data_IF_139810384381
#
_entry.id   IF_139810384381
#
_cell.length_a   1.000
_cell.length_b   1.000
_cell.length_c   1.000
_cell.angle_alpha   90.00
_cell.angle_beta   90.00
_cell.angle_gamma   90.00
#
_symmetry.space_group_name_H-M   'P 1'
#
loop_
_entity.id
_entity.type
_entity.pdbx_description
1 polymer ?
#
# COMPACT_ATOMS: atom_id res chain seq x y z
N UNK A 1 -27.48 2.83 -20.35
CA UNK A 1 -27.56 1.08 -20.21
C UNK A 1 -26.77 1.56 -19.39
N UNK A 2 -26.70 0.58 -17.80
CA UNK A 2 -25.82 0.82 -16.48
C UNK A 2 -23.95 0.28 -17.32
N UNK A 3 -23.15 1.56 -16.91
CA UNK A 3 -21.59 0.70 -16.97
C UNK A 3 -21.35 -0.46 -17.04
N UNK A 4 -20.46 -1.31 -17.46
CA UNK A 4 -20.04 -2.95 -17.03
C UNK A 4 -19.28 -2.97 -15.96
N UNK A 5 -18.33 -1.59 -15.31
CA UNK A 5 -18.23 -1.74 -13.64
C UNK A 5 -18.72 -1.48 -12.67
N UNK A 6 -20.31 -1.46 -13.18
CA UNK A 6 -21.26 -0.47 -11.88
C UNK A 6 -21.46 -2.16 -11.10
N UNK A 7 -21.11 -2.22 -9.77
CA UNK A 7 -20.97 -3.47 -8.73
C UNK A 7 -19.97 -4.51 -8.98
N UNK A 8 -19.29 -4.14 -9.97
CA UNK A 8 -18.03 -5.45 -9.98
C UNK A 8 -17.16 -5.52 -8.91
N UNK A 9 -16.91 -4.40 -8.13
CA UNK A 9 -16.10 -4.15 -6.99
C UNK A 9 -16.62 -3.44 -6.04
N UNK A 10 -16.79 -3.78 -4.66
CA UNK A 10 -16.72 -2.82 -3.42
C UNK A 10 -15.33 -2.78 -2.72
N UNK A 11 -15.46 -1.51 -1.63
CA UNK A 11 -14.74 -1.56 -0.83
C UNK A 11 -15.38 -2.25 0.75
N UNK A 12 -14.47 -3.34 0.76
CA UNK A 12 -15.21 -4.25 1.93
C UNK A 12 -14.71 -4.33 3.03
N UNK A 13 -13.46 -3.40 3.43
CA UNK A 13 -13.13 -2.90 4.65
C UNK A 13 -11.81 -1.85 4.51
N UNK A 14 -11.30 -1.18 5.70
CA UNK A 14 -10.79 -0.10 6.26
C UNK A 14 -9.66 -0.07 7.25
N UNK A 15 -8.26 -0.16 6.40
CA UNK A 15 -7.19 -0.59 8.18
C UNK A 15 -6.41 0.60 8.45
N UNK A 16 -7.09 1.65 9.38
CA UNK A 16 -5.99 2.94 9.63
C UNK A 16 -4.72 2.67 10.99
N UNK A 17 -3.60 2.75 10.62
CA UNK A 17 -2.97 2.54 12.09
C UNK A 17 -2.72 3.96 12.88
N UNK A 18 -2.15 4.17 14.13
CA UNK A 18 -2.14 5.15 14.73
C UNK A 18 -1.09 6.38 14.25
N UNK A 19 -1.25 7.94 13.71
CA UNK A 19 -0.92 8.52 13.00
C UNK A 19 -0.37 9.30 13.94
N UNK A 20 0.75 9.72 14.52
CA UNK A 20 1.46 11.14 14.61
C UNK A 20 3.02 10.98 14.77
N UNK A 21 3.59 11.29 15.95
CA UNK A 21 5.29 11.14 16.58
C UNK A 21 5.16 9.85 16.68
N UNK A 22 5.47 8.53 16.16
CA UNK A 22 5.21 7.33 16.82
C UNK A 22 7.09 6.77 15.91
N UNK A 23 7.65 6.78 16.82
CA UNK A 23 8.90 6.26 16.71
C UNK A 23 9.03 4.23 17.23
N UNK A 24 9.82 3.72 16.14
CA UNK A 24 10.30 2.61 16.90
C UNK A 24 9.47 1.49 15.69
N UNK A 25 8.61 1.83 15.05
CA UNK A 25 7.85 0.99 14.14
C UNK A 25 8.40 1.47 12.42
N UNK A 26 8.72 0.90 11.96
CA UNK A 26 9.17 0.46 10.54
C UNK A 26 8.02 0.71 9.25
N UNK A 27 7.82 1.10 7.99
CA UNK A 27 6.81 1.56 7.15
C UNK A 27 6.59 0.10 6.55
N UNK A 28 7.35 -0.70 6.98
CA UNK A 28 6.30 -2.44 6.92
C UNK A 28 5.62 -3.09 8.29
N UNK A 29 6.09 -2.48 9.15
CA UNK A 29 5.41 -2.64 10.63
C UNK A 29 3.93 -1.92 10.48
N UNK A 30 4.13 -1.23 10.32
CA UNK A 30 2.78 -0.08 9.51
C UNK A 30 1.74 -0.58 8.83
N UNK A 31 2.18 -1.31 7.48
CA UNK A 31 2.16 -1.71 6.24
C UNK A 31 1.44 -3.27 7.05
N UNK A 32 1.93 -4.11 7.58
CA UNK A 32 1.32 -5.62 8.51
C UNK A 32 0.25 -4.76 9.39
N UNK A 33 0.42 -4.13 10.13
CA UNK A 33 -0.88 -3.84 11.38
C UNK A 33 -2.25 -2.76 10.37
N UNK A 34 -2.03 -2.15 9.33
CA UNK A 34 -3.07 -1.67 8.10
C UNK A 34 -3.90 -2.92 7.76
N UNK A 35 -2.82 -3.94 6.86
CA UNK A 35 -3.65 -4.59 5.90
C UNK A 35 -4.32 -5.98 7.16
N UNK A 36 -3.40 -6.23 8.73
CA UNK A 36 -4.32 -6.95 9.65
C UNK A 36 -5.74 -6.32 9.73
N UNK A 37 -5.95 -4.94 9.92
CA UNK A 37 -7.06 -3.85 10.52
C UNK A 37 -8.13 -4.07 9.60
N UNK A 38 -7.74 -4.30 8.12
CA UNK A 38 -8.30 -3.90 7.40
C UNK A 38 -9.08 -4.89 6.37
N UNK A 39 -8.65 -6.19 7.04
CA UNK A 39 -8.75 -7.84 6.64
C UNK A 39 -9.91 -8.57 7.34
N UNK A 40 -9.61 -8.02 8.64
CA UNK A 40 -10.69 -8.10 9.92
C UNK A 40 -12.09 -7.15 9.94
N UNK A 41 -11.72 -6.39 9.30
CA UNK A 41 -12.97 -5.25 9.00
C UNK A 41 -13.60 -5.46 7.93
N UNK A 42 -13.20 -6.20 7.16
CA UNK A 42 -13.53 -6.82 6.03
C UNK A 42 -14.28 -8.48 6.08
N UNK A 43 -13.94 -9.17 7.53
CA UNK A 43 -14.61 -10.63 7.50
C UNK A 43 -14.00 -11.61 6.80
N UNK A 44 -12.44 -10.87 6.19
CA UNK A 44 -12.07 -12.05 5.58
C UNK A 44 -11.04 -12.51 6.00
N UNK A 45 -10.07 -13.92 5.71
CA UNK A 45 -9.37 -14.73 5.99
C UNK A 45 -8.25 -14.09 5.62
N UNK A 46 -7.27 -14.24 6.19
CA UNK A 46 -5.67 -13.67 5.09
C UNK A 46 -5.45 -14.34 4.15
N UNK A 47 -6.17 -16.06 4.01
CA UNK A 47 -5.72 -16.91 2.81
C UNK A 47 -6.53 -16.18 1.53
N UNK A 48 -7.97 -15.54 1.99
CA UNK A 48 -8.99 -15.26 0.92
C UNK A 48 -7.95 -14.11 0.44
N UNK A 49 -7.25 -13.28 0.35
CA UNK A 49 -6.53 -12.21 0.03
C UNK A 49 -5.51 -12.87 -1.24
N UNK A 50 -5.47 -12.48 -2.78
CA UNK A 50 -5.18 -12.86 -3.73
C UNK A 50 -4.73 -11.88 -4.44
N UNK A 51 -4.48 -10.38 -4.29
CA UNK A 51 -4.20 -9.15 -4.83
C UNK A 51 -3.20 -8.41 -3.77
N UNK A 52 -2.32 -7.36 -3.89
CA UNK A 52 -1.25 -6.80 -3.24
C UNK A 52 -1.05 -5.74 -3.92
N UNK A 53 -1.54 -4.44 -4.13
CA UNK A 53 -1.04 -3.49 -4.51
C UNK A 53 -0.27 -2.80 -3.21
N UNK A 54 0.92 -2.53 -3.48
CA UNK A 54 1.89 -1.32 -2.40
C UNK A 54 2.29 -0.02 -3.14
N UNK A 55 2.23 0.95 -2.42
CA UNK A 55 2.24 2.33 -2.13
C UNK A 55 3.73 2.54 -1.06
N UNK A 56 4.74 2.43 -1.46
CA UNK A 56 5.79 2.75 -0.51
C UNK A 56 6.04 4.29 -0.09
N UNK A 57 5.23 5.48 -0.05
CA UNK A 57 5.35 6.81 0.14
C UNK A 57 6.69 7.14 -0.19
N UNK A 58 6.84 8.25 0.47
CA UNK A 58 8.27 9.20 0.61
C UNK A 58 9.48 8.38 0.44
N UNK A 59 9.62 7.38 1.85
CA UNK A 59 10.35 6.49 2.13
C UNK A 59 10.73 5.52 1.12
N UNK A 60 9.84 5.56 0.20
CA UNK A 60 10.08 4.48 -0.82
C UNK A 60 11.29 4.99 -1.67
N UNK A 61 11.16 6.18 -2.12
CA UNK A 61 12.41 6.69 -2.95
C UNK A 61 14.01 6.75 -1.88
N UNK A 62 13.84 6.58 -1.19
CA UNK A 62 15.08 6.43 0.02
C UNK A 62 15.91 5.01 -0.08
N UNK A 63 14.60 4.18 -0.37
CA UNK A 63 15.51 2.64 -0.19
C UNK A 63 14.58 1.60 1.25
N UNK A 64 13.95 2.57 1.78
CA UNK A 64 13.45 1.64 3.07
C UNK A 64 11.94 1.57 3.23
N UNK A 65 11.22 2.22 2.22
CA UNK A 65 9.61 2.02 2.06
C UNK A 65 9.43 0.90 2.05
N UNK A 66 7.96 0.24 1.66
CA UNK A 66 7.28 -1.13 1.68
C UNK A 66 7.98 -1.47 0.32
N UNK A 67 8.48 -2.72 0.25
CA UNK A 67 8.58 -3.14 -1.33
C UNK A 67 7.43 -4.40 -1.11
N UNK A 68 8.06 -4.88 -2.57
CA UNK A 68 7.15 -6.16 -2.76
C UNK A 68 7.31 -7.63 -1.73
N UNK A 69 8.73 -7.35 -0.85
CA UNK A 69 8.91 -8.34 0.07
C UNK A 69 7.74 -8.09 1.40
N UNK A 70 6.85 -7.28 1.06
CA UNK A 70 5.76 -6.80 2.13
C UNK A 70 5.07 -8.55 2.04
N UNK A 71 4.82 -8.84 1.31
CA UNK A 71 4.13 -10.48 0.84
C UNK A 71 4.55 -11.49 2.13
N UNK A 72 5.74 -11.44 2.13
CA UNK A 72 6.93 -12.17 3.23
C UNK A 72 6.49 -11.96 4.22
N UNK A 73 6.44 -10.45 4.71
CA UNK A 73 6.10 -10.37 6.41
C UNK A 73 4.41 -10.25 5.84
N UNK A 74 3.63 -10.34 5.72
CA UNK A 74 2.01 -10.88 5.50
C UNK A 74 1.47 -12.34 5.68
N UNK A 75 2.98 -13.05 5.33
CA UNK A 75 2.67 -14.39 4.92
C UNK A 75 1.86 -14.98 3.88
N UNK A 76 1.63 -14.39 2.80
CA UNK A 76 0.92 -13.99 1.82
C UNK A 76 1.03 -14.80 0.62
N UNK A 77 1.33 -16.38 0.28
CA UNK A 77 1.94 -17.11 -0.83
C UNK A 77 1.21 -17.27 -1.91
N UNK A 78 -0.16 -16.66 -2.06
CA UNK A 78 -0.97 -17.32 -2.75
C UNK A 78 -1.57 -15.67 -3.50
N UNK A 79 -0.41 -15.05 -3.62
CA UNK A 79 -0.94 -13.90 -4.60
C UNK A 79 -1.21 -14.13 -5.98
N UNK A 80 -1.96 -13.94 -6.81
CA UNK A 80 -2.75 -13.70 -8.03
C UNK A 80 -1.99 -12.59 -8.69
N UNK A 81 -1.93 -11.34 -7.83
CA UNK A 81 -1.53 -9.71 -8.52
C UNK A 81 -0.47 -9.39 -7.59
N UNK A 82 0.51 -8.90 -7.74
CA UNK A 82 1.53 -8.38 -7.21
C UNK A 82 2.40 -7.17 -7.76
N UNK A 83 1.83 -5.98 -7.12
CA UNK A 83 2.61 -4.78 -7.65
C UNK A 83 2.46 -3.92 -6.65
N UNK A 84 4.03 -2.92 -6.84
CA UNK A 84 4.14 -1.94 -6.40
C UNK A 84 3.80 -0.35 -7.11
N UNK A 85 3.18 0.13 -7.12
CA UNK A 85 2.58 1.28 -7.62
C UNK A 85 2.72 2.73 -6.86
N UNK A 86 3.34 3.55 -8.22
CA UNK A 86 3.76 4.95 -7.62
C UNK A 86 3.38 5.94 -8.54
N UNK A 87 2.61 7.11 -8.46
CA UNK A 87 2.18 7.65 -9.13
C UNK A 87 1.80 9.22 -8.65
N UNK A 88 2.61 9.27 -7.72
CA UNK A 88 2.88 10.35 -7.00
C UNK A 88 2.08 10.78 -5.98
N UNK A 89 1.24 11.72 -5.99
CA UNK A 89 -0.03 12.11 -4.84
C UNK A 89 -1.61 11.46 -5.60
N UNK A 90 -1.74 11.17 -6.91
CA UNK A 90 -2.56 10.09 -7.40
C UNK A 90 -2.97 8.78 -7.26
N UNK A 91 -1.62 7.74 -6.62
CA UNK A 91 -1.09 6.56 -6.56
C UNK A 91 -2.23 5.80 -5.82
N UNK A 92 -2.95 6.34 -4.42
CA UNK A 92 -4.02 5.88 -3.94
C UNK A 92 -5.51 5.53 -4.70
N UNK A 93 -6.15 6.81 -5.87
CA UNK A 93 -6.89 6.55 -6.79
C UNK A 93 -6.54 5.24 -7.95
N UNK A 94 -5.52 5.39 -8.22
CA UNK A 94 -4.70 4.67 -9.15
C UNK A 94 -5.25 3.31 -8.72
N UNK A 95 -4.39 2.68 -7.67
CA UNK A 95 -4.69 1.66 -6.98
C UNK A 95 -5.89 0.50 -6.79
N UNK A 96 -6.88 1.62 -6.06
CA UNK A 96 -8.42 1.29 -6.50
C UNK A 96 -9.06 0.89 -8.15
N UNK A 97 -8.40 1.94 -9.20
CA UNK A 97 -8.43 1.54 -10.67
C UNK A 97 -8.00 0.12 -10.89
N UNK A 98 -6.86 -0.04 -10.55
CA UNK A 98 -6.22 -1.24 -10.89
C UNK A 98 -7.07 -2.31 -10.00
N UNK A 99 -6.85 -2.21 -9.21
CA UNK A 99 -7.90 -3.35 -7.99
C UNK A 99 -9.09 -3.73 -9.21
N UNK A 100 -10.28 -2.63 -9.37
CA UNK A 100 -11.44 -3.14 -9.92
C UNK A 100 -11.15 -3.41 -11.13
N UNK A 101 -10.04 -3.18 -12.06
CA UNK A 101 -9.45 -3.76 -13.48
C UNK A 101 -9.28 -5.04 -13.26
N UNK A 102 -8.52 -5.28 -12.09
CA UNK A 102 -7.86 -6.57 -11.91
C UNK A 102 -9.05 -7.62 -11.49
N UNK A 103 -10.04 -7.30 -10.39
CA UNK A 103 -10.97 -7.93 -10.09
C UNK A 103 -12.29 -7.94 -12.00
N UNK A 104 -12.60 -7.13 -12.52
CA UNK A 104 -13.27 -7.34 -13.66
C UNK A 104 -12.80 -8.04 -14.89
N UNK A 105 -11.44 -8.43 -15.07
CA UNK A 105 -10.58 -9.53 -15.43
C UNK A 105 -10.94 -10.74 -14.99
N UNK A 106 -11.15 -11.23 -13.93
CA UNK A 106 -10.83 -12.56 -13.18
C UNK A 106 -9.42 -12.32 -13.05
N UNK A 107 -8.93 -11.95 -12.63
CA UNK A 107 -7.05 -11.51 -11.95
C UNK A 107 -7.02 -12.27 -11.06
N UNK A 108 -7.67 -11.57 -9.69
CA UNK A 108 -7.89 -11.41 -8.78
C UNK A 108 -9.27 -11.04 -7.98
N UNK A 109 -9.65 -11.76 -6.78
CA UNK A 109 -11.29 -11.86 -5.92
C UNK A 109 -10.89 -10.49 -4.83
N UNK A 110 -9.44 -10.34 -4.46
CA UNK A 110 -9.71 -9.58 -2.70
C UNK A 110 -8.49 -8.92 -3.31
N UNK A 111 -8.60 -7.78 -3.00
CA UNK A 111 -7.20 -6.94 -3.57
C UNK A 111 -7.03 -5.84 -2.52
N UNK A 112 -5.95 -5.68 -1.77
CA UNK A 112 -5.47 -5.43 -0.82
C UNK A 112 -4.42 -4.06 -1.34
N UNK A 113 -5.17 -2.68 -1.37
CA UNK A 113 -4.74 -1.46 -1.28
C UNK A 113 -4.05 -1.02 -0.12
N UNK A 114 -2.49 -0.59 0.00
CA UNK A 114 -1.76 -0.49 1.08
C UNK A 114 -1.19 0.53 0.91
N UNK A 115 -0.81 1.32 1.51
CA UNK A 115 0.08 2.71 1.80
C UNK A 115 0.84 2.41 3.22
N UNK A 116 2.20 3.33 3.30
CA UNK A 116 2.48 3.37 4.60
C UNK A 116 3.76 3.47 4.34
N UNK A 117 4.03 4.47 5.39
CA UNK A 117 5.23 5.42 5.52
C UNK A 117 5.73 5.90 6.92
N UNK A 118 7.00 5.98 7.26
CA UNK A 118 7.54 5.84 8.56
C UNK A 118 8.55 7.07 8.13
N UNK A 119 8.76 8.12 7.73
CA UNK A 119 9.49 8.98 7.92
C UNK A 119 9.51 10.38 8.81
N UNK A 120 9.15 9.84 9.77
CA UNK A 120 10.42 10.47 11.04
C UNK A 120 11.19 9.52 12.06
N UNK A 121 12.01 10.60 12.00
CA UNK A 121 13.52 9.48 12.83
C UNK A 121 13.57 10.81 13.64
N UNK A 122 14.50 10.04 14.81
CA UNK A 122 14.54 10.74 16.14
C UNK A 122 15.75 11.92 15.91
N UNK A 123 15.19 13.16 16.35
CA UNK A 123 15.73 14.44 16.04
C UNK A 123 15.77 14.55 14.73
N UNK A 124 14.98 14.37 13.93
CA UNK A 124 14.73 14.95 12.38
C UNK A 124 12.93 15.13 12.22
N UNK A 125 12.67 16.30 11.25
CA UNK A 125 11.58 16.91 10.72
C UNK A 125 10.91 15.97 9.94
N UNK A 126 9.97 15.19 9.88
CA UNK A 126 9.33 14.93 8.73
C UNK A 126 9.37 15.13 7.55
N UNK A 127 9.59 17.06 7.07
CA UNK A 127 9.86 17.40 6.01
C UNK A 127 11.31 17.40 6.01
N UNK A 128 12.00 16.92 6.12
CA UNK A 128 13.46 16.72 6.00
C UNK A 128 13.58 15.81 4.96
N UNK A 129 12.57 14.45 5.38
CA UNK A 129 12.36 13.26 4.54
C UNK A 129 12.01 13.31 3.13
N UNK A 130 11.14 14.82 3.02
CA UNK A 130 11.02 15.30 1.64
C UNK A 130 11.72 15.44 1.04
N UNK A 131 12.56 17.14 1.65
CA UNK A 131 14.10 17.28 0.89
C UNK A 131 15.07 16.76 0.86
N UNK A 132 15.53 14.76 1.28
CA UNK A 132 16.14 14.45 1.08
C UNK A 132 15.58 13.35 0.04
N UNK A 133 14.60 13.27 -0.24
CA UNK A 133 13.92 12.45 -1.41
C UNK A 133 13.83 13.50 -2.38
N UNK A 134 14.01 15.12 -2.80
CA UNK A 134 13.86 15.99 -3.29
C UNK A 134 15.44 15.74 -4.19
N UNK A 135 16.53 15.65 -3.20
CA UNK A 135 17.94 15.91 -3.29
C UNK A 135 18.26 14.47 -4.15
N UNK A 136 17.83 13.02 -4.25
CA UNK A 136 17.88 11.81 -5.20
C UNK A 136 17.04 11.80 -5.79
N UNK A 137 16.18 12.33 -5.77
CA UNK A 137 15.47 12.49 -7.44
C UNK A 137 16.37 13.57 -8.71
N UNK A 138 17.28 14.14 -7.81
CA UNK A 138 17.95 15.02 -9.41
C UNK A 138 18.22 14.21 -10.14
N UNK A 139 18.85 15.01 -11.48
CA UNK A 139 19.26 14.36 -12.39
C UNK A 139 20.84 13.94 -12.60
N UNK A 140 21.14 12.27 -12.34
CA UNK A 140 22.04 11.65 -12.28
C UNK A 140 22.42 12.14 -13.77
N UNK A 141 23.63 12.94 -13.73
CA UNK A 141 24.05 13.14 -15.49
C UNK A 141 24.96 11.99 -15.28
#
# INVERSE_FOLDING_TARGET
MAHRLRGASAITGLGITPMGRIYGKSSTDFAVDAVRLAIADAGLEKSEIDGLLINAGITGFSGSGVSLQLQNALGMGNLRVLNHMNAAGSTAAQMVQYATMAIDAGMAKHVVCVFADAPLQQGGSSAAAYGNAGRRAGPTG
#
